data_IF_921952990085
#
_entry.id   IF_921952990085
#
_cell.length_a   1.000
_cell.length_b   1.000
_cell.length_c   1.000
_cell.angle_alpha   90.00
_cell.angle_beta   90.00
_cell.angle_gamma   90.00
#
_symmetry.space_group_name_H-M   'P 1'
#
loop_
_entity.id
_entity.type
_entity.pdbx_description
1 polymer ?
#
# COMPACT_ATOMS: atom_id res chain seq x y z
N UNK A 1 38.08 -8.80 9.07
CA UNK A 1 36.60 -7.94 9.56
C UNK A 1 36.38 -8.31 10.77
N UNK A 2 36.04 -7.36 11.71
CA UNK A 2 35.30 -7.51 13.16
C UNK A 2 33.35 -7.23 12.56
N UNK A 3 32.49 -7.63 12.85
CA UNK A 3 31.41 -7.49 13.10
C UNK A 3 30.97 -7.44 14.31
N UNK A 4 30.54 -6.05 14.69
CA UNK A 4 29.43 -5.50 15.53
C UNK A 4 28.14 -5.92 15.39
N UNK A 5 26.94 -6.91 16.12
CA UNK A 5 25.95 -7.32 16.04
C UNK A 5 25.27 -6.71 17.12
N UNK A 6 24.52 -5.59 17.15
CA UNK A 6 24.16 -4.90 18.34
C UNK A 6 22.24 -4.48 18.22
N UNK A 7 21.64 -4.67 19.32
CA UNK A 7 20.35 -3.93 18.58
C UNK A 7 20.18 -2.75 19.01
N UNK A 8 19.57 -1.86 17.77
CA UNK A 8 19.19 -0.78 17.35
C UNK A 8 17.91 -0.21 17.69
N UNK A 9 17.42 1.13 18.73
CA UNK A 9 16.31 1.50 18.45
C UNK A 9 15.91 2.42 17.86
N UNK A 10 14.98 2.76 16.80
CA UNK A 10 14.55 3.67 16.24
C UNK A 10 13.53 4.63 16.92
N UNK A 11 13.82 5.56 17.49
CA UNK A 11 12.78 6.67 18.02
C UNK A 11 11.79 6.83 17.03
N UNK A 12 10.55 7.89 17.84
CA UNK A 12 8.98 8.26 17.43
C UNK A 12 9.83 9.37 16.26
N UNK A 13 10.87 9.74 16.12
CA UNK A 13 11.66 11.04 15.44
C UNK A 13 12.10 10.82 14.14
N UNK A 14 12.17 8.94 13.75
CA UNK A 14 12.75 8.09 12.96
C UNK A 14 14.34 8.47 13.41
N UNK A 15 14.77 8.99 14.58
CA UNK A 15 16.24 9.23 14.38
C UNK A 15 16.82 7.55 15.04
N UNK A 16 17.74 7.21 14.85
CA UNK A 16 18.82 5.66 15.06
C UNK A 16 19.54 6.20 15.75
N UNK A 17 19.52 5.01 17.29
CA UNK A 17 20.57 5.38 18.28
C UNK A 17 21.51 3.98 18.88
N UNK A 18 22.54 4.11 18.37
CA UNK A 18 23.09 3.03 18.49
C UNK A 18 24.23 2.76 19.98
N UNK A 19 24.29 2.34 20.96
CA UNK A 19 25.14 1.80 21.81
C UNK A 19 26.31 0.88 21.19
N UNK A 20 27.22 1.32 21.50
CA UNK A 20 28.25 0.24 21.51
C UNK A 20 28.84 -0.36 22.68
N UNK A 21 28.61 -1.32 23.16
CA UNK A 21 29.08 -2.11 24.62
C UNK A 21 30.64 -1.97 24.64
N UNK A 22 31.21 -2.27 23.64
CA UNK A 22 32.68 -2.20 23.89
C UNK A 22 33.25 -0.83 23.47
N UNK A 23 34.96 -0.97 24.72
CA UNK A 23 35.59 0.35 24.15
C UNK A 23 36.20 0.54 23.13
N UNK A 24 35.77 0.43 21.75
CA UNK A 24 36.05 0.82 20.59
C UNK A 24 37.76 1.27 20.57
N UNK A 25 39.04 1.34 20.69
CA UNK A 25 39.86 2.19 20.51
C UNK A 25 39.40 3.17 19.60
N UNK A 26 39.75 4.46 19.24
CA UNK A 26 39.90 5.50 18.50
C UNK A 26 40.67 5.39 17.23
N UNK A 27 39.53 5.20 15.83
CA UNK A 27 39.81 5.15 14.93
C UNK A 27 38.42 4.65 14.05
N UNK A 28 38.70 4.75 12.71
CA UNK A 28 37.60 5.00 11.25
C UNK A 28 36.94 3.36 11.65
N UNK A 29 35.66 3.36 11.31
CA UNK A 29 34.98 2.55 11.46
C UNK A 29 33.82 2.28 10.15
N UNK A 30 33.62 1.14 9.27
CA UNK A 30 32.59 1.43 8.24
C UNK A 30 31.31 0.46 9.13
N UNK A 31 30.28 1.64 9.19
CA UNK A 31 29.18 1.13 9.73
C UNK A 31 28.15 0.42 8.25
N UNK A 32 27.65 -0.87 7.91
CA UNK A 32 26.59 -1.08 7.36
C UNK A 32 25.53 -1.67 7.83
N UNK A 33 24.24 -0.85 7.60
CA UNK A 33 22.84 -1.17 8.03
C UNK A 33 21.92 -2.11 7.38
N UNK A 34 21.77 -2.76 7.49
CA UNK A 34 21.11 -3.94 6.72
C UNK A 34 19.76 -3.94 6.84
N UNK A 35 18.62 -3.22 6.33
CA UNK A 35 17.15 -3.13 7.12
C UNK A 35 16.64 -4.01 5.79
N UNK A 36 16.32 -5.42 6.24
CA UNK A 36 15.27 -6.37 5.90
C UNK A 36 13.88 -5.67 6.19
N UNK A 37 12.96 -5.16 5.13
CA UNK A 37 11.49 -4.57 5.23
C UNK A 37 10.68 -6.16 5.52
N UNK A 38 10.22 -6.64 6.43
CA UNK A 38 9.25 -7.42 6.08
C UNK A 38 7.77 -6.23 5.84
N UNK A 39 7.30 -6.78 4.51
CA UNK A 39 6.46 -5.66 3.77
C UNK A 39 5.69 -5.80 4.97
N UNK A 40 4.72 -5.00 5.35
CA UNK A 40 3.85 -4.54 6.07
C UNK A 40 2.79 -5.33 5.24
N UNK A 41 1.77 -5.79 6.37
CA UNK A 41 0.86 -6.93 5.71
C UNK A 41 -0.16 -6.12 4.48
N UNK A 42 -0.04 -6.99 3.65
CA UNK A 42 -0.59 -5.60 2.29
C UNK A 42 -2.21 -5.23 2.72
N UNK A 43 -2.53 -4.33 3.13
CA UNK A 43 -3.50 -3.96 3.87
C UNK A 43 -4.61 -3.75 2.34
N UNK A 44 -5.50 -5.10 2.12
CA UNK A 44 -6.02 -5.43 0.74
C UNK A 44 -6.93 -4.24 1.31
N UNK A 45 -6.81 -3.29 0.64
CA UNK A 45 -8.04 -2.37 0.25
C UNK A 45 -9.09 -3.21 0.04
N UNK A 46 -10.06 -3.71 1.20
CA UNK A 46 -11.35 -4.62 0.42
C UNK A 46 -11.92 -2.96 -0.65
N UNK A 47 -11.85 -3.14 -2.00
CA UNK A 47 -12.38 -2.77 -3.13
C UNK A 47 -14.14 -3.54 -2.85
N UNK A 48 -14.40 -4.51 -2.15
CA UNK A 48 -15.29 -5.11 -2.32
C UNK A 48 -16.70 -4.31 -1.36
N UNK A 49 -16.72 -2.97 -0.92
CA UNK A 49 -17.52 -2.50 -0.30
C UNK A 49 -17.84 -1.01 -0.86
N UNK A 50 -17.92 -0.91 -2.49
CA UNK A 50 -18.62 0.04 -3.04
C UNK A 50 -20.08 0.06 -2.89
N UNK A 51 -20.65 1.15 -2.84
CA UNK A 51 -22.18 1.07 -2.90
C UNK A 51 -23.13 0.81 -4.16
N UNK A 52 -23.83 -0.20 -3.95
CA UNK A 52 -23.98 -0.81 -5.06
C UNK A 52 -25.63 -0.34 -5.35
N UNK A 53 -25.91 0.55 -6.85
CA UNK A 53 -26.99 1.08 -6.61
C UNK A 53 -28.33 -0.01 -7.33
N UNK A 54 -28.96 0.13 -6.86
CA UNK A 54 -30.13 -1.16 -7.29
C UNK A 54 -31.09 0.02 -8.40
N UNK A 55 -31.15 -0.90 -9.91
CA UNK A 55 -32.02 -0.36 -10.59
C UNK A 55 -33.30 -0.63 -10.61
N UNK A 56 -34.03 -1.62 -9.76
CA UNK A 56 -34.84 -2.36 -9.57
C UNK A 56 -34.58 -3.48 -11.00
N UNK A 57 -36.08 -3.97 -10.73
CA UNK A 57 -36.70 -5.08 -12.13
C UNK A 57 -36.02 -4.27 -13.67
N UNK A 58 -35.51 -5.21 -14.33
CA UNK A 58 -35.74 -4.52 -16.07
C UNK A 58 -36.85 -4.31 -16.36
N UNK A 59 -37.10 -3.40 -16.91
CA UNK A 59 -38.97 -3.56 -17.56
C UNK A 59 -38.59 -4.10 -19.21
N UNK A 60 -39.79 -5.09 -19.05
CA UNK A 60 -39.52 -6.43 -20.45
C UNK A 60 -40.23 -5.56 -21.17
N UNK A 61 -40.78 -4.16 -21.29
CA UNK A 61 -41.28 -3.34 -22.50
C UNK A 61 -40.49 -2.35 -23.23
N UNK A 62 -39.24 -1.94 -22.23
CA UNK A 62 -37.97 -1.26 -22.67
C UNK A 62 -37.38 -1.75 -23.69
N UNK A 63 -37.62 -0.86 -24.98
CA UNK A 63 -37.15 -1.37 -26.33
C UNK A 63 -35.82 -0.62 -26.61
N UNK A 64 -34.95 -0.98 -26.35
CA UNK A 64 -33.28 -0.45 -26.98
C UNK A 64 -33.74 -0.29 -28.77
N UNK A 65 -34.19 -0.53 -29.39
CA UNK A 65 -34.11 -0.56 -30.86
C UNK A 65 -34.06 1.15 -31.05
N UNK A 66 -33.74 1.40 -31.90
CA UNK A 66 -32.76 2.62 -32.39
C UNK A 66 -34.30 3.28 -33.08
N UNK A 67 -35.13 3.05 -33.68
CA UNK A 67 -36.42 3.18 -34.30
C UNK A 67 -37.14 3.90 -32.99
N UNK A 68 -37.67 3.00 -31.78
CA UNK A 68 -38.22 3.11 -30.03
C UNK A 68 -37.40 4.09 -29.96
N UNK A 69 -35.59 4.50 -29.89
CA UNK A 69 -34.55 5.57 -28.81
C UNK A 69 -35.09 6.92 -29.79
N UNK A 70 -34.97 6.67 -31.06
CA UNK A 70 -34.83 7.99 -32.06
C UNK A 70 -36.42 8.07 -33.05
N UNK A 71 -36.95 7.54 -33.27
CA UNK A 71 -37.91 7.55 -34.00
C UNK A 71 -37.63 6.69 -35.23
N UNK A 72 -38.69 6.81 -36.58
CA UNK A 72 -38.59 6.16 -37.66
C UNK A 72 -37.46 7.10 -38.73
N UNK A 73 -36.90 8.49 -37.89
CA UNK A 73 -36.17 9.14 -38.95
C UNK A 73 -34.78 9.18 -38.59
N UNK A 74 -34.60 8.33 -37.88
CA UNK A 74 -33.05 8.04 -36.82
C UNK A 74 -32.56 9.31 -37.06
N UNK A 75 -33.22 10.95 -36.58
CA UNK A 75 -32.21 11.92 -36.44
C UNK A 75 -33.22 12.59 -36.08
#
# INVERSE_FOLDING_TARGET
MKTLQTKVQIDTSGQLSVNIPVAMPPGEYQVVLVIEGNSLPEVKSSLLNLPKHDLGAWNPNLSLRREDMYGDDGR
#
